data_IF_250639540284
#
_entry.id   IF_250639540284
#
_cell.length_a   1.000
_cell.length_b   1.000
_cell.length_c   1.000
_cell.angle_alpha   90.00
_cell.angle_beta   90.00
_cell.angle_gamma   90.00
#
_symmetry.space_group_name_H-M   'P 1'
#
loop_
_entity.id
_entity.type
_entity.pdbx_description
1 polymer ?
#
# COMPACT_ATOMS: atom_id res chain seq x y z
N UNK A 1 11.78 5.59 13.37
CA UNK A 1 12.26 5.98 11.94
C UNK A 1 13.51 6.14 12.67
N UNK A 2 15.11 6.09 12.28
CA UNK A 2 15.96 6.55 12.17
C UNK A 2 15.57 7.66 11.16
N UNK A 3 15.31 8.93 12.02
CA UNK A 3 16.01 10.34 10.81
C UNK A 3 17.91 10.48 11.55
N UNK A 4 18.17 10.90 9.95
CA UNK A 4 19.17 10.61 9.62
C UNK A 4 20.26 11.85 10.21
N UNK A 5 20.49 11.94 11.31
CA UNK A 5 20.98 12.86 12.04
C UNK A 5 22.82 12.65 11.43
N UNK A 6 23.13 13.93 10.95
CA UNK A 6 24.50 14.18 10.57
C UNK A 6 24.63 14.34 9.15
N UNK A 7 24.23 14.11 8.10
CA UNK A 7 24.17 14.58 6.85
C UNK A 7 23.35 15.30 6.06
N UNK A 8 23.92 16.51 5.44
CA UNK A 8 23.20 17.71 4.94
C UNK A 8 23.55 17.33 3.34
N UNK A 9 22.59 16.88 2.53
CA UNK A 9 22.78 17.15 1.41
C UNK A 9 22.91 18.23 0.57
N UNK A 10 23.97 18.47 0.16
CA UNK A 10 24.29 19.43 -0.36
C UNK A 10 24.57 19.70 -2.05
N UNK A 11 24.55 20.28 -3.06
CA UNK A 11 23.76 20.68 -3.88
C UNK A 11 24.84 19.60 -4.79
N UNK A 12 26.61 20.12 -4.86
CA UNK A 12 26.86 18.66 -5.20
C UNK A 12 26.80 17.02 -4.85
N UNK A 13 26.13 16.89 -3.81
CA UNK A 13 25.70 15.78 -2.94
C UNK A 13 24.51 15.08 -3.95
N UNK A 14 23.59 16.34 -4.14
CA UNK A 14 22.45 15.65 -5.23
C UNK A 14 23.14 15.49 -6.67
N UNK A 15 23.28 16.42 -7.35
CA UNK A 15 24.09 16.43 -8.26
C UNK A 15 24.73 14.90 -8.79
N UNK A 16 25.67 14.66 -7.94
CA UNK A 16 26.56 13.43 -8.26
C UNK A 16 25.60 12.39 -7.74
N UNK A 17 24.09 11.97 -6.99
CA UNK A 17 23.52 10.92 -6.44
C UNK A 17 22.79 11.18 -8.18
N UNK A 18 22.00 12.20 -8.56
CA UNK A 18 21.70 12.13 -9.85
C UNK A 18 22.47 11.59 -10.89
N UNK A 19 23.57 11.50 -11.47
CA UNK A 19 24.00 10.92 -12.02
C UNK A 19 24.64 9.60 -12.02
N UNK A 20 24.80 8.97 -10.81
CA UNK A 20 25.32 7.82 -10.21
C UNK A 20 23.86 6.91 -10.84
N UNK A 21 22.76 7.30 -10.35
CA UNK A 21 21.33 7.29 -10.70
C UNK A 21 21.11 7.10 -11.93
N UNK A 22 21.29 8.21 -12.63
CA UNK A 22 21.24 8.11 -14.26
C UNK A 22 21.83 6.94 -14.57
N UNK A 23 23.31 6.97 -14.54
CA UNK A 23 24.01 5.43 -15.03
C UNK A 23 23.89 4.16 -14.60
N UNK A 24 22.57 3.97 -13.40
CA UNK A 24 21.36 3.11 -13.79
C UNK A 24 22.58 1.94 -12.80
N UNK A 25 23.11 2.73 -11.80
CA UNK A 25 23.90 1.82 -10.27
C UNK A 25 23.14 1.78 -9.61
N UNK A 26 23.21 0.42 -8.92
CA UNK A 26 22.56 0.10 -7.74
C UNK A 26 22.71 0.86 -6.94
N UNK A 27 21.66 0.58 -5.91
CA UNK A 27 21.70 1.28 -4.53
C UNK A 27 23.23 1.02 -3.75
N UNK A 28 23.60 -0.15 -3.38
CA UNK A 28 24.45 -1.12 -2.45
C UNK A 28 25.92 0.45 -3.46
N UNK A 29 26.04 0.12 -4.89
CA UNK A 29 27.16 0.18 -5.35
C UNK A 29 27.14 2.33 -5.22
N UNK A 30 25.92 2.85 -5.32
CA UNK A 30 26.21 4.53 -5.31
C UNK A 30 26.15 4.43 -3.37
N UNK A 31 25.85 3.45 -2.41
CA UNK A 31 26.31 3.57 -0.90
C UNK A 31 28.11 3.85 -1.02
N UNK A 32 28.60 3.05 -1.62
CA UNK A 32 30.09 2.23 -1.77
C UNK A 32 31.08 3.87 -2.22
N UNK A 33 30.09 4.10 -3.08
CA UNK A 33 31.02 5.50 -3.99
C UNK A 33 30.82 6.66 -3.24
N UNK A 34 29.13 7.17 -2.80
CA UNK A 34 29.36 7.82 -2.06
C UNK A 34 30.38 8.12 -0.57
N UNK A 35 30.39 6.74 0.26
CA UNK A 35 30.88 6.50 1.34
C UNK A 35 32.24 7.02 1.40
N UNK A 36 32.97 6.88 -0.03
CA UNK A 36 34.56 7.09 0.08
C UNK A 36 34.71 8.25 -0.66
N UNK A 37 33.48 9.15 -1.50
CA UNK A 37 34.01 10.19 -2.09
C UNK A 37 33.80 11.60 -0.99
N UNK A 38 32.67 11.46 -0.20
CA UNK A 38 31.84 12.15 1.09
C UNK A 38 32.74 11.89 2.58
N UNK A 39 33.77 10.33 2.27
CA UNK A 39 34.52 10.31 3.63
C UNK A 39 33.51 10.32 5.11
N UNK A 40 32.44 9.28 4.33
CA UNK A 40 31.26 9.94 5.45
C UNK A 40 30.50 8.05 5.32
N UNK A 41 29.77 7.63 6.19
CA UNK A 41 29.53 6.06 6.23
C UNK A 41 27.83 6.57 5.58
N UNK A 42 27.51 6.14 4.21
CA UNK A 42 26.49 6.13 4.20
C UNK A 42 24.85 4.89 4.48
N UNK A 43 24.08 4.73 3.77
CA UNK A 43 23.55 3.53 4.09
C UNK A 43 22.73 3.46 3.34
N UNK A 44 22.23 2.54 2.40
CA UNK A 44 20.83 2.34 1.40
C UNK A 44 19.83 2.98 1.57
N UNK A 45 19.11 2.54 3.00
CA UNK A 45 18.21 3.85 3.04
C UNK A 45 18.44 5.58 3.17
N UNK A 46 19.46 5.71 3.70
CA UNK A 46 19.51 6.98 3.22
C UNK A 46 19.76 7.60 1.77
N UNK A 47 20.26 6.59 0.58
CA UNK A 47 19.91 6.69 -0.70
C UNK A 47 18.97 6.62 -1.12
N UNK A 48 18.22 5.84 -0.64
CA UNK A 48 16.46 5.86 -0.98
C UNK A 48 15.80 6.72 -0.57
N UNK A 49 15.90 6.99 0.37
CA UNK A 49 15.39 8.51 0.78
C UNK A 49 15.66 9.78 0.24
N UNK A 50 16.93 9.71 0.01
CA UNK A 50 17.32 10.91 -1.05
C UNK A 50 16.71 11.25 -2.39
N UNK A 51 17.03 9.67 -3.30
CA UNK A 51 16.08 9.65 -4.42
C UNK A 51 14.78 9.48 -4.51
N UNK A 52 13.94 10.06 -3.54
CA UNK A 52 12.59 9.44 -3.83
C UNK A 52 12.14 11.26 -2.88
N UNK A 53 13.06 11.46 -2.05
CA UNK A 53 12.96 13.19 -1.33
C UNK A 53 13.20 14.02 -2.68
N UNK A 54 14.00 13.54 -3.61
CA UNK A 54 14.70 14.40 -4.94
C UNK A 54 14.03 14.15 -6.40
N UNK A 55 13.29 13.33 -6.33
CA UNK A 55 12.67 12.83 -7.36
C UNK A 55 13.08 12.39 -8.79
N UNK A 56 14.52 11.95 -8.64
CA UNK A 56 15.37 11.30 -9.28
C UNK A 56 14.96 10.52 -10.38
N UNK A 57 13.87 9.81 -10.02
CA UNK A 57 12.58 8.91 -10.70
C UNK A 57 12.38 9.62 -11.88
N UNK A 58 12.22 10.96 -12.13
CA UNK A 58 12.12 11.60 -12.91
C UNK A 58 12.69 11.78 -13.87
N UNK A 59 13.93 11.68 -14.09
CA UNK A 59 14.86 11.43 -14.82
C UNK A 59 15.68 10.22 -15.48
N UNK A 60 14.93 8.82 -14.79
CA UNK A 60 15.77 7.41 -15.36
C UNK A 60 14.30 6.88 -16.19
N UNK A 61 15.25 7.42 -17.62
CA UNK A 61 14.71 7.02 -18.79
C UNK A 61 13.03 7.39 -18.59
N UNK A 62 12.78 8.17 -19.84
CA UNK A 62 11.11 8.75 -20.65
C UNK A 62 10.43 7.46 -20.53
N UNK A 63 9.59 7.25 -19.44
CA UNK A 63 8.32 6.10 -19.75
C UNK A 63 8.33 6.04 -21.51
N UNK A 64 8.40 4.92 -22.65
CA UNK A 64 7.96 4.78 -23.56
C UNK A 64 6.28 5.18 -23.53
N UNK A 65 6.01 6.19 -24.21
CA UNK A 65 4.83 6.44 -24.14
C UNK A 65 3.81 5.06 -24.73
N UNK A 66 4.59 4.31 -25.55
CA UNK A 66 4.09 2.96 -26.05
C UNK A 66 3.69 2.05 -24.63
N UNK A 67 4.39 2.14 -23.65
CA UNK A 67 4.11 1.50 -22.47
C UNK A 67 2.60 1.65 -21.74
N UNK A 68 1.94 0.59 -22.10
CA UNK A 68 0.68 0.95 -21.47
C UNK A 68 0.45 0.69 -20.00
N UNK A 69 0.65 1.93 -19.48
CA UNK A 69 0.42 2.17 -17.86
C UNK A 69 -0.99 1.51 -17.62
N UNK A 70 -1.06 0.11 -17.20
CA UNK A 70 -2.49 -0.15 -16.95
C UNK A 70 -3.50 0.89 -16.15
N UNK A 71 -4.37 0.86 -16.68
CA UNK A 71 -5.66 1.73 -16.65
C UNK A 71 -6.06 1.56 -15.34
N UNK A 72 -6.21 2.46 -13.71
CA UNK A 72 -6.84 3.03 -13.15
C UNK A 72 -7.80 1.70 -12.95
N UNK A 73 -7.85 0.95 -11.90
CA UNK A 73 -9.19 0.47 -12.13
C UNK A 73 -10.84 1.62 -12.23
N UNK A 74 -11.64 1.58 -12.53
CA UNK A 74 -12.81 1.87 -12.61
C UNK A 74 -13.84 1.74 -12.84
N UNK A 75 -14.68 2.06 -11.64
CA UNK A 75 -16.17 1.38 -11.66
C UNK A 75 -17.17 3.08 -11.64
N UNK A 76 -18.58 2.35 -12.20
CA UNK A 76 -18.96 3.31 -12.65
C UNK A 76 -19.52 4.13 -11.39
N UNK A 77 -20.92 4.90 -11.45
CA UNK A 77 -21.18 5.60 -10.11
C UNK A 77 -22.47 4.80 -9.64
N UNK A 78 -22.39 4.21 -8.28
CA UNK A 78 -23.50 3.26 -8.08
C UNK A 78 -22.99 3.22 -6.35
N UNK A 79 -23.65 2.26 -5.61
CA UNK A 79 -23.93 1.92 -4.46
C UNK A 79 -22.81 0.93 -3.97
N UNK A 80 -21.93 1.17 -3.13
CA UNK A 80 -20.99 0.80 -3.38
C UNK A 80 -20.70 0.78 -1.62
N UNK A 81 -20.58 -0.10 -0.89
CA UNK A 81 -20.12 -0.37 0.39
C UNK A 81 -18.37 -0.04 0.67
N UNK A 82 -17.65 0.76 1.14
CA UNK A 82 -16.77 1.18 1.12
C UNK A 82 -16.11 1.19 2.30
N UNK A 83 -15.22 0.17 2.82
CA UNK A 83 -13.79 0.04 4.01
C UNK A 83 -13.05 -0.55 3.68
N UNK A 84 -11.97 -0.13 4.52
CA UNK A 84 -10.71 -0.07 4.79
C UNK A 84 -9.88 -0.59 6.64
N UNK A 85 -8.43 -0.69 6.15
CA UNK A 85 -7.92 -1.25 7.17
C UNK A 85 -8.65 -1.72 8.74
N UNK A 86 -8.67 -3.30 7.85
CA UNK A 86 -9.85 -3.65 8.57
C UNK A 86 -8.83 -5.15 9.70
N UNK A 87 -7.08 -4.57 8.69
CA UNK A 87 -6.21 -5.09 10.28
C UNK A 87 -5.51 -6.50 10.17
N UNK A 88 -7.04 -7.31 9.68
CA UNK A 88 -7.31 -9.04 10.20
C UNK A 88 -5.51 -9.50 10.83
N UNK A 89 -5.65 -9.85 11.90
CA UNK A 89 -6.78 -10.55 12.92
C UNK A 89 -7.44 -9.25 14.18
N UNK A 90 -7.02 -7.98 13.75
CA UNK A 90 -7.08 -6.95 15.14
C UNK A 90 -8.27 -6.03 14.67
N UNK A 91 -9.12 -6.58 13.96
CA UNK A 91 -10.51 -6.21 13.09
C UNK A 91 -11.56 -6.02 14.43
N UNK A 92 -12.60 -5.03 14.27
CA UNK A 92 -13.40 -4.87 15.26
C UNK A 92 -14.82 -5.73 14.65
N UNK A 93 -15.27 -7.09 15.58
CA UNK A 93 -16.25 -7.73 15.12
C UNK A 93 -17.36 -6.49 14.86
N UNK A 94 -17.32 -5.74 16.14
CA UNK A 94 -18.84 -4.59 16.04
C UNK A 94 -18.81 -3.71 14.62
N UNK A 95 -17.79 -3.40 14.85
CA UNK A 95 -17.81 -2.58 13.39
C UNK A 95 -18.31 -3.38 11.83
N UNK A 96 -17.35 -4.53 11.93
CA UNK A 96 -17.88 -5.62 10.63
C UNK A 96 -19.74 -6.03 10.84
N UNK A 97 -20.00 -5.98 11.94
CA UNK A 97 -21.43 -6.25 12.25
C UNK A 97 -22.16 -4.97 11.60
N UNK A 98 -21.71 -3.86 12.49
CA UNK A 98 -22.18 -2.45 11.64
C UNK A 98 -22.15 -2.19 10.03
N UNK A 99 -21.01 -2.80 9.48
CA UNK A 99 -20.81 -2.91 8.21
C UNK A 99 -21.69 -3.46 7.43
N UNK A 100 -21.99 -4.57 8.17
CA UNK A 100 -22.91 -6.13 7.01
C UNK A 100 -24.15 -5.24 7.39
N UNK A 101 -24.86 -4.89 8.45
CA UNK A 101 -26.42 -4.16 9.13
C UNK A 101 -26.30 -3.03 7.86
N UNK A 102 -25.75 -2.15 7.43
CA UNK A 102 -25.97 -0.97 6.92
C UNK A 102 -26.29 -1.65 5.33
N UNK A 103 -25.19 -2.46 5.35
CA UNK A 103 -25.42 -3.13 3.58
C UNK A 103 -26.46 -3.93 3.37
N UNK A 104 -27.30 -4.41 4.36
CA UNK A 104 -28.30 -5.02 4.40
C UNK A 104 -29.31 -4.01 4.21
N UNK A 105 -29.59 -2.75 5.36
CA UNK A 105 -30.65 -1.70 5.60
C UNK A 105 -30.96 -1.15 4.15
N UNK A 106 -29.25 -0.82 3.05
CA UNK A 106 -29.53 -0.41 2.11
C UNK A 106 -29.35 -1.22 0.76
N UNK A 107 -29.32 -2.42 0.80
CA UNK A 107 -29.36 -3.84 0.02
C UNK A 107 -28.27 -3.14 -1.14
N UNK A 108 -27.01 -3.07 -0.18
CA UNK A 108 -25.78 -2.80 -0.89
C UNK A 108 -25.09 -3.85 -1.13
N UNK A 109 -25.01 -4.94 -2.67
CA UNK A 109 -24.13 -6.14 -2.66
C UNK A 109 -23.03 -5.89 -3.01
N UNK A 110 -22.78 -5.31 -2.94
CA UNK A 110 -21.12 -4.52 -3.90
C UNK A 110 -20.25 -4.08 -2.88
N UNK A 111 -18.84 -4.48 -2.72
CA UNK A 111 -17.94 -4.20 -1.81
C UNK A 111 -16.75 -3.49 -2.23
N UNK A 112 -16.29 -2.98 -2.17
CA UNK A 112 -15.00 -2.07 -2.24
C UNK A 112 -14.05 -1.86 -0.94
N UNK A 113 -12.98 -2.89 -0.79
CA UNK A 113 -12.13 -2.85 0.33
C UNK A 113 -10.69 -2.27 -0.25
N UNK A 114 -10.14 -0.91 0.51
CA UNK A 114 -9.41 -0.01 0.60
C UNK A 114 -8.08 -0.41 0.58
N UNK A 115 -7.18 -1.71 0.95
CA UNK A 115 -6.23 -1.77 1.31
C UNK A 115 -6.35 -2.63 2.54
N UNK A 116 -5.28 -2.80 3.76
CA UNK A 116 -4.58 -3.13 4.85
C UNK A 116 -6.07 -4.10 5.33
N UNK A 117 -6.12 -5.12 4.07
CA UNK A 117 -7.17 -6.36 5.13
C UNK A 117 -6.42 -7.11 5.92
N UNK A 118 -5.42 -7.85 5.73
CA UNK A 118 -4.45 -8.69 6.45
C UNK A 118 -3.38 -7.92 6.90
N UNK A 119 -2.72 -8.33 8.24
CA UNK A 119 -1.79 -7.26 8.93
C UNK A 119 -0.53 -7.87 8.49
N UNK A 120 0.06 -9.25 7.99
CA UNK A 120 1.44 -9.92 8.11
C UNK A 120 1.77 -9.45 8.90
N UNK A 121 1.84 -9.34 10.35
CA UNK A 121 2.72 -9.11 11.50
C UNK A 121 3.86 -10.10 11.36
N UNK A 122 4.03 -10.82 10.79
CA UNK A 122 5.03 -12.02 10.83
C UNK A 122 5.99 -11.51 9.82
N UNK A 123 6.14 -10.39 9.15
CA UNK A 123 7.08 -9.69 8.51
C UNK A 123 7.18 -8.35 8.72
N UNK A 124 6.46 -7.83 9.84
CA UNK A 124 6.81 -6.56 10.50
C UNK A 124 8.07 -6.35 11.11
N UNK A 125 8.60 -5.30 10.62
CA UNK A 125 10.47 -5.06 11.09
C UNK A 125 10.01 -4.30 12.43
N UNK A 126 9.22 -3.49 13.41
CA UNK A 126 9.11 -3.18 14.77
C UNK A 126 9.12 -4.50 15.27
N UNK A 127 10.11 -4.12 16.52
CA UNK A 127 10.55 -5.14 17.79
C UNK A 127 8.91 -4.92 18.75
N UNK A 128 8.49 -6.50 18.65
CA UNK A 128 7.40 -6.51 19.87
C UNK A 128 7.96 -6.12 21.54
N UNK A 129 6.83 -5.45 21.78
CA UNK A 129 6.63 -5.07 23.12
C UNK A 129 6.51 -6.38 24.07
N UNK A 130 7.41 -6.16 25.24
CA UNK A 130 6.94 -7.12 26.59
C UNK A 130 6.59 -8.44 26.43
N UNK A 131 7.64 -9.15 25.51
CA UNK A 131 7.77 -10.53 25.20
C UNK A 131 6.71 -11.29 24.52
N UNK A 132 5.71 -10.55 23.83
CA UNK A 132 4.73 -10.56 23.07
C UNK A 132 5.50 -11.70 22.08
N UNK A 133 4.69 -12.90 21.21
CA UNK A 133 5.14 -13.72 20.18
C UNK A 133 4.49 -13.37 19.14
N UNK A 134 5.30 -13.13 18.15
CA UNK A 134 4.85 -12.75 16.52
C UNK A 134 3.65 -13.63 16.25
N UNK A 135 2.38 -13.09 15.60
CA UNK A 135 1.23 -14.10 14.97
C UNK A 135 2.09 -15.24 13.94
N UNK A 136 1.95 -16.22 13.72
CA UNK A 136 2.61 -16.92 12.37
C UNK A 136 1.16 -16.28 11.45
N UNK A 137 1.45 -17.18 10.46
CA UNK A 137 0.40 -16.94 9.32
C UNK A 137 -0.85 -17.46 9.27
N UNK A 138 -0.40 -18.68 9.82
CA UNK A 138 -1.66 -19.50 10.16
C UNK A 138 -2.91 -19.35 11.09
N UNK A 139 -2.10 -18.79 12.49
CA UNK A 139 -3.21 -18.14 13.31
C UNK A 139 -3.46 -16.65 13.34
N UNK A 140 -2.50 -15.73 12.07
CA UNK A 140 -3.41 -14.57 11.63
C UNK A 140 -4.84 -15.03 10.74
N UNK A 141 -4.67 -16.28 10.15
CA UNK A 141 -5.64 -16.45 8.90
C UNK A 141 -6.43 -16.87 9.49
N UNK A 142 -6.68 -17.74 10.71
CA UNK A 142 -7.56 -18.15 11.45
C UNK A 142 -8.29 -17.39 11.94
N UNK A 143 -7.78 -16.60 12.49
CA UNK A 143 -8.15 -15.30 13.47
C UNK A 143 -8.74 -14.27 12.42
N UNK A 144 -8.17 -14.03 11.05
CA UNK A 144 -8.89 -13.29 10.24
C UNK A 144 -10.86 -13.71 9.67
N UNK A 145 -11.58 -14.69 9.80
CA UNK A 145 -11.99 -15.69 9.31
C UNK A 145 -13.34 -14.83 9.36
N UNK A 146 -13.29 -14.17 10.37
CA UNK A 146 -14.50 -13.65 10.24
C UNK A 146 -15.26 -12.22 9.27
N UNK A 147 -13.83 -11.52 9.45
CA UNK A 147 -13.19 -10.19 7.84
C UNK A 147 -14.00 -10.96 7.07
N UNK A 148 -13.50 -11.85 6.82
CA UNK A 148 -13.15 -12.96 5.36
C UNK A 148 -14.68 -13.06 5.27
N UNK A 149 -15.25 -14.03 6.06
CA UNK A 149 -16.84 -14.18 5.80
C UNK A 149 -17.67 -13.08 5.68
N UNK A 150 -17.78 -11.90 6.55
CA UNK A 150 -17.95 -10.76 6.19
C UNK A 150 -18.04 -10.22 4.34
N UNK A 151 -16.73 -10.33 4.10
CA UNK A 151 -17.07 -10.59 2.23
C UNK A 151 -17.93 -11.14 1.61
N UNK A 152 -17.46 -12.22 1.80
CA UNK A 152 -19.16 -13.49 1.21
C UNK A 152 -20.28 -12.60 1.38
N UNK A 153 -20.74 -11.71 2.32
CA UNK A 153 -22.25 -11.27 2.41
C UNK A 153 -22.40 -10.27 1.21
N UNK A 154 -21.39 -10.15 0.19
CA UNK A 154 -21.46 -9.13 -1.00
C UNK A 154 -21.36 -9.98 -2.29
N UNK A 155 -22.12 -9.33 -3.36
CA UNK A 155 -21.94 -10.29 -4.53
C UNK A 155 -20.89 -10.11 -5.48
N UNK A 156 -20.15 -9.11 -4.94
CA UNK A 156 -19.29 -8.44 -5.86
C UNK A 156 -18.04 -8.02 -4.32
N UNK A 157 -16.87 -8.14 -4.77
CA UNK A 157 -15.51 -7.73 -3.75
C UNK A 157 -14.45 -7.25 -4.70
N UNK A 158 -14.33 -5.72 -4.84
CA UNK A 158 -13.09 -5.14 -5.19
C UNK A 158 -12.18 -5.06 -3.99
N UNK A 159 -10.93 -5.79 -4.09
CA UNK A 159 -9.91 -5.68 -2.91
C UNK A 159 -8.74 -4.97 -3.30
N UNK A 160 -8.41 -3.88 -3.12
CA UNK A 160 -7.13 -2.68 -2.91
C UNK A 160 -6.10 -3.43 -2.04
N UNK A 161 -4.80 -2.63 -2.78
CA UNK A 161 -3.49 -3.29 -2.26
C UNK A 161 -3.65 -2.17 -1.66
N UNK A 162 -3.07 -3.03 -0.07
CA UNK A 162 -2.76 -1.91 1.36
C UNK A 162 -1.30 -1.81 1.43
N UNK A 163 -0.68 -1.28 2.22
CA UNK A 163 0.95 -1.22 2.79
C UNK A 163 1.33 -2.43 3.69
N UNK A 164 0.40 -3.01 4.09
CA UNK A 164 0.43 -4.92 4.10
C UNK A 164 0.78 -5.87 4.05
N UNK A 165 -0.26 -5.87 2.70
CA UNK A 165 -0.02 -6.53 1.12
C UNK A 165 1.29 -6.17 0.31
N UNK A 166 1.98 -4.90 0.45
CA UNK A 166 2.35 -5.09 -0.44
C UNK A 166 3.87 -5.00 0.25
N UNK A 167 3.98 -5.02 1.42
CA UNK A 167 5.24 -5.48 2.87
C UNK A 167 5.38 -6.82 2.47
N UNK A 168 4.41 -8.11 2.48
CA UNK A 168 4.37 -9.28 1.71
C UNK A 168 5.03 -9.59 -0.03
N UNK A 169 4.16 -8.80 -0.81
CA UNK A 169 5.39 -8.72 -1.84
C UNK A 169 7.08 -8.12 -2.13
N UNK A 170 7.27 -7.02 -1.16
CA UNK A 170 8.67 -6.72 -1.02
C UNK A 170 9.67 -7.58 -0.37
N UNK A 171 9.18 -8.57 0.76
CA UNK A 171 9.37 -9.28 1.67
C UNK A 171 9.77 -10.55 0.21
N UNK A 172 8.88 -11.06 -0.41
CA UNK A 172 8.98 -12.24 -1.13
C UNK A 172 9.83 -11.92 -2.38
N UNK A 173 10.28 -10.60 -2.79
CA UNK A 173 10.44 -10.12 -3.82
C UNK A 173 9.95 -10.32 -5.10
N UNK A 174 8.99 -9.88 -4.71
CA UNK A 174 7.74 -10.09 -5.93
C UNK A 174 7.30 -11.40 -6.14
N UNK A 175 7.63 -12.84 -5.86
CA UNK A 175 7.06 -14.27 -5.65
C UNK A 175 5.76 -14.03 -5.24
N UNK A 176 5.46 -13.23 -3.86
CA UNK A 176 3.92 -13.02 -3.44
C UNK A 176 3.21 -12.05 -3.46
N UNK A 177 2.45 -11.66 -4.54
CA UNK A 177 1.55 -10.44 -4.42
C UNK A 177 0.23 -10.80 -3.75
N UNK A 178 -0.16 -9.43 -3.58
CA UNK A 178 -1.69 -9.70 -2.69
C UNK A 178 -2.13 -10.25 -3.44
N UNK A 179 -2.81 -10.31 -4.58
CA UNK A 179 -3.67 -11.44 -5.59
C UNK A 179 -3.27 -12.76 -5.36
N UNK A 180 -2.31 -13.21 -4.99
CA UNK A 180 -1.66 -14.46 -4.68
C UNK A 180 -2.55 -15.37 -3.34
N UNK A 181 -2.39 -13.71 -2.16
CA UNK A 181 -2.54 -14.20 -0.95
C UNK A 181 -4.27 -14.21 -0.64
N UNK A 182 -5.18 -13.11 -1.91
CA UNK A 182 -6.46 -12.91 -1.26
C UNK A 182 -7.09 -14.61 -2.45
N UNK A 183 -5.82 -15.12 -3.33
CA UNK A 183 -6.60 -16.24 -4.26
C UNK A 183 -6.52 -17.63 -3.10
N UNK A 184 -5.26 -17.57 -2.60
CA UNK A 184 -5.00 -18.37 -1.35
C UNK A 184 -6.30 -18.50 -0.18
N UNK A 185 -6.64 -17.29 0.26
CA UNK A 185 -7.83 -17.23 1.41
C UNK A 185 -9.30 -17.74 0.54
N UNK A 186 -9.54 -17.64 -0.86
CA UNK A 186 -10.55 -17.35 -1.95
C UNK A 186 -11.69 -18.64 -2.50
N UNK A 187 -10.70 -19.36 -2.96
CA UNK A 187 -10.73 -20.29 -3.75
C UNK A 187 -10.97 -22.13 -2.97
N UNK A 188 -11.68 -22.73 -2.91
CA UNK A 188 -13.02 -22.97 -3.45
C UNK A 188 -14.23 -22.72 -3.04
N UNK A 189 -14.52 -22.05 -1.97
CA UNK A 189 -15.46 -22.18 -1.33
C UNK A 189 -16.63 -20.70 -1.40
N UNK A 190 -16.45 -19.85 -2.32
CA UNK A 190 -16.79 -18.64 -2.28
C UNK A 190 -18.08 -18.23 -3.34
N UNK A 191 -19.04 -18.26 -3.00
CA UNK A 191 -20.36 -17.86 -3.82
C UNK A 191 -20.10 -16.40 -4.41
N UNK A 192 -18.99 -15.35 -3.99
CA UNK A 192 -19.20 -14.36 -3.88
C UNK A 192 -17.86 -14.04 -5.72
N UNK A 193 -17.58 -13.21 -6.51
CA UNK A 193 -17.20 -12.45 -7.15
C UNK A 193 -15.88 -11.82 -6.71
N UNK A 194 -14.38 -11.91 -6.47
CA UNK A 194 -13.70 -11.58 -5.90
C UNK A 194 -12.43 -10.77 -7.35
N UNK A 195 -12.23 -9.18 -7.12
CA UNK A 195 -11.59 -8.70 -8.26
C UNK A 195 -10.54 -8.30 -7.02
N UNK A 196 -9.28 -8.50 -7.90
CA UNK A 196 -8.30 -7.77 -6.70
C UNK A 196 -7.63 -7.01 -7.73
N UNK A 197 -6.98 -5.97 -7.33
CA UNK A 197 -6.49 -4.60 -7.77
C UNK A 197 -4.71 -4.73 -7.45
N UNK A 198 -3.77 -5.03 -7.61
CA UNK A 198 -2.39 -4.70 -7.31
C UNK A 198 -2.50 -3.04 -7.26
N UNK A 199 -3.16 -2.35 -7.92
CA UNK A 199 -3.23 -0.52 -7.68
C UNK A 199 -3.48 -0.43 -5.82
N UNK A 200 -3.61 1.06 -5.39
CA UNK A 200 -3.78 1.54 -4.33
C UNK A 200 -4.33 2.24 -4.52
N UNK A 201 -5.28 2.61 -5.64
CA UNK A 201 -6.29 3.92 -5.98
C UNK A 201 -7.60 2.99 -7.56
N UNK A 202 -8.73 3.45 -6.89
CA UNK A 202 -10.06 3.32 -7.50
C UNK A 202 -10.36 4.31 -8.29
N UNK A 203 -11.22 4.70 -9.07
CA UNK A 203 -12.18 5.45 -9.37
C UNK A 203 -13.52 5.56 -9.62
N UNK A 204 -14.56 5.80 -8.69
CA UNK A 204 -15.73 5.98 -8.88
C UNK A 204 -16.26 6.90 -9.94
N UNK A 205 -16.84 6.61 -10.47
CA UNK A 205 -17.49 7.45 -12.18
C UNK A 205 -16.43 8.61 -12.01
N UNK A 206 -16.62 9.64 -12.74
CA UNK A 206 -15.63 11.14 -12.73
C UNK A 206 -15.30 11.11 -11.54
N UNK A 207 -16.34 11.48 -10.00
CA UNK A 207 -15.74 13.28 -9.20
C UNK A 207 -14.77 12.14 -8.00
N UNK A 208 -15.00 10.56 -7.90
CA UNK A 208 -14.46 10.16 -6.69
C UNK A 208 -13.64 9.33 -7.21
N UNK A 209 -12.11 9.35 -6.41
CA UNK A 209 -11.10 8.75 -5.81
C UNK A 209 -10.98 7.89 -4.49
N UNK A 210 -10.82 6.72 -4.87
CA UNK A 210 -10.54 5.95 -3.67
C UNK A 210 -8.78 5.28 -3.47
N UNK A 211 -8.23 5.61 -2.28
CA UNK A 211 -6.92 6.19 -1.96
C UNK A 211 -6.45 5.09 -0.57
N UNK A 212 -5.52 4.21 -1.02
CA UNK A 212 -4.55 3.41 -0.48
C UNK A 212 -3.23 4.23 -0.10
N UNK A 213 -2.70 5.45 0.26
CA UNK A 213 -1.63 6.23 -0.07
C UNK A 213 -0.37 5.42 1.29
N UNK A 214 0.41 4.95 0.56
CA UNK A 214 1.97 4.24 1.30
C UNK A 214 2.51 5.22 2.29
N UNK A 215 2.12 6.66 2.41
CA UNK A 215 2.65 7.75 3.24
C UNK A 215 1.24 7.95 4.25
N UNK A 216 1.53 7.90 5.26
CA UNK A 216 1.00 8.37 6.20
C UNK A 216 1.49 9.46 7.28
N UNK A 217 0.44 10.71 7.41
CA UNK A 217 0.83 11.70 7.66
C UNK A 217 0.34 11.92 9.29
N UNK A 218 1.01 12.69 10.30
CA UNK A 218 0.24 13.07 11.95
C UNK A 218 -0.80 13.80 11.62
N UNK A 219 -0.69 14.67 10.46
CA UNK A 219 -1.83 16.14 10.22
C UNK A 219 -3.13 15.63 9.86
N UNK A 220 -3.84 15.25 10.87
CA UNK A 220 -4.92 14.36 9.91
C UNK A 220 -6.09 15.28 9.18
N UNK A 221 -6.34 14.55 7.73
CA UNK A 221 -6.40 14.98 6.43
C UNK A 221 -5.61 15.37 5.32
N UNK A 222 -4.36 16.01 6.13
CA UNK A 222 -3.31 16.49 5.17
C UNK A 222 -2.96 15.25 3.57
N UNK A 223 -3.12 14.36 4.25
CA UNK A 223 -3.39 13.28 2.57
C UNK A 223 -4.39 13.60 1.92
N UNK A 224 -5.55 13.33 2.14
CA UNK A 224 -6.37 13.74 1.64
C UNK A 224 -6.97 14.86 1.10
N UNK A 225 -6.18 16.06 1.46
CA UNK A 225 -6.27 17.24 0.92
C UNK A 225 -5.08 17.53 -0.02
N UNK A 226 -4.51 16.70 0.17
CA UNK A 226 -2.90 16.65 -1.24
C UNK A 226 -3.62 16.01 -2.15
N UNK A 227 -3.85 14.84 -2.06
CA UNK A 227 -4.53 14.40 -2.98
C UNK A 227 -5.95 14.87 -3.67
N UNK A 228 -6.79 15.94 -2.98
CA UNK A 228 -7.70 16.18 -3.86
C UNK A 228 -7.32 17.47 -4.48
N UNK A 229 -6.48 17.90 -3.87
CA UNK A 229 -5.89 19.35 -4.65
C UNK A 229 -5.15 18.82 -6.27
N UNK A 230 -4.46 17.81 -5.73
CA UNK A 230 -3.37 16.94 -6.45
C UNK A 230 -4.54 16.09 -7.97
N UNK A 231 -6.08 15.85 -7.77
CA UNK A 231 -6.54 15.36 -8.75
C UNK A 231 -7.65 15.89 -8.95
N UNK A 232 -8.14 16.88 -8.41
CA UNK A 232 -9.71 17.48 -8.74
C UNK A 232 -10.80 16.55 -8.25
N UNK A 233 -10.36 15.54 -7.45
CA UNK A 233 -11.62 15.17 -7.06
C UNK A 233 -12.45 15.00 -5.49
N UNK A 234 -12.80 13.76 -5.26
CA UNK A 234 -13.51 13.98 -4.12
C UNK A 234 -12.74 12.45 -3.68
N UNK A 235 -12.51 12.30 -2.54
CA UNK A 235 -11.07 11.65 -2.01
C UNK A 235 -11.82 10.84 -0.69
N UNK A 236 -11.57 9.71 -0.74
CA UNK A 236 -11.58 8.62 0.36
C UNK A 236 -10.31 8.15 0.64
N UNK A 237 -9.80 8.58 1.49
CA UNK A 237 -8.48 7.86 1.97
C UNK A 237 -8.47 7.39 2.84
N UNK A 238 -7.53 6.48 3.17
CA UNK A 238 -7.06 5.90 4.52
C UNK A 238 -5.98 6.37 5.00
#
# INVERSE_FOLDING_TARGET
>A
MAYTFGFKWGEEAKERLKMLSIAGLTTPEIVEKFSTEFNQKFTPSMIDQAKYRYRFSKYLLPIDKDIKIYKELTLPDDNYMISCDEHAPYHSELWINRKLAIADKFKITKNIQIGDTLDFDFIKKHPLLDGEKRKTLDEEFLEAAPSIKALLYFKKNWLMRGNHEFRVSRYTNSLIQAKHLYKIFGEPKWNADFIYSDYDKLNIGKKWLLLHPQSYSQVSTSVGKRMAEKFHRFIINT
#
